data_IF_642940353440
#
_entry.id   IF_642940353440
#
_cell.length_a   1.000
_cell.length_b   1.000
_cell.length_c   1.000
_cell.angle_alpha   90.00
_cell.angle_beta   90.00
_cell.angle_gamma   90.00
#
_symmetry.space_group_name_H-M   'P 1'
#
loop_
_entity.id
_entity.type
_entity.pdbx_description
1 polymer ?
#
# COMPACT_ATOMS: atom_id res chain seq x y z
N UNK A 1 -21.31 10.36 18.05
CA UNK A 1 -20.13 10.35 17.32
C UNK A 1 -20.87 9.88 15.78
N UNK A 2 -20.61 11.00 14.79
CA UNK A 2 -21.52 10.66 14.04
C UNK A 2 -20.88 9.06 12.82
N UNK A 3 -21.66 8.11 13.01
CA UNK A 3 -21.14 7.41 12.14
C UNK A 3 -20.87 7.70 10.60
N UNK A 4 -19.33 7.38 10.01
CA UNK A 4 -18.97 8.18 9.07
C UNK A 4 -19.56 6.84 8.11
N UNK A 5 -20.35 7.01 7.37
CA UNK A 5 -21.00 5.97 6.37
C UNK A 5 -19.88 5.94 4.94
N UNK A 6 -19.01 5.12 5.11
CA UNK A 6 -18.54 4.22 4.05
C UNK A 6 -19.24 4.18 2.59
N UNK A 7 -18.18 4.30 1.42
CA UNK A 7 -18.81 3.59 0.34
C UNK A 7 -18.86 2.03 0.44
N UNK A 8 -19.77 1.59 -0.69
CA UNK A 8 -19.84 0.11 -0.43
C UNK A 8 -18.20 -0.49 -0.73
N UNK A 9 -17.17 0.25 -1.53
CA UNK A 9 -16.36 -0.57 -1.75
C UNK A 9 -15.11 -0.70 -0.46
N UNK A 10 -15.52 0.76 0.06
CA UNK A 10 -14.70 0.73 1.73
C UNK A 10 -15.29 -0.11 2.63
N UNK A 11 -16.93 -0.36 2.73
CA UNK A 11 -17.32 -0.98 3.48
C UNK A 11 -16.69 -3.01 3.30
N UNK A 12 -17.08 -2.82 2.12
CA UNK A 12 -16.31 -4.43 1.54
C UNK A 12 -14.95 -4.63 2.08
N UNK A 13 -14.11 -3.47 2.33
CA UNK A 13 -12.85 -3.80 2.26
C UNK A 13 -12.54 -4.33 3.99
N UNK A 14 -13.24 -3.01 4.97
CA UNK A 14 -13.63 -3.14 6.13
C UNK A 14 -14.43 -4.72 6.99
N UNK A 15 -15.01 -5.10 6.47
CA UNK A 15 -15.73 -6.36 6.09
C UNK A 15 -14.82 -7.49 5.96
N UNK A 16 -13.93 -7.40 5.55
CA UNK A 16 -12.80 -8.10 5.19
C UNK A 16 -11.88 -8.25 6.12
N UNK A 17 -11.15 -7.02 6.36
CA UNK A 17 -10.59 -7.13 7.43
C UNK A 17 -10.84 -7.49 8.58
N UNK A 18 -11.97 -7.15 8.99
CA UNK A 18 -12.70 -7.50 10.57
C UNK A 18 -12.91 -9.02 10.31
N UNK A 19 -13.01 -9.65 9.40
CA UNK A 19 -13.74 -11.28 9.86
C UNK A 19 -12.32 -11.96 9.33
N UNK A 20 -11.03 -11.56 8.81
CA UNK A 20 -10.11 -12.40 8.14
C UNK A 20 -9.01 -12.42 9.04
N UNK A 21 -9.07 -10.47 9.38
CA UNK A 21 -7.69 -10.51 10.48
C UNK A 21 -6.70 -9.58 9.12
N UNK A 22 -5.50 -9.32 9.70
CA UNK A 22 -4.01 -8.45 8.87
C UNK A 22 -4.08 -9.01 7.64
N UNK A 23 -3.60 -8.40 6.57
CA UNK A 23 -2.72 -9.33 5.43
C UNK A 23 -2.07 -10.55 5.81
N UNK A 24 -1.39 -9.94 6.84
CA UNK A 24 0.29 -11.17 7.25
C UNK A 24 -0.77 -12.04 7.87
N UNK A 25 -2.23 -12.76 8.09
CA UNK A 25 -2.31 -13.51 9.16
C UNK A 25 -2.55 -14.94 7.76
N UNK A 26 -2.72 -15.79 8.24
CA UNK A 26 -3.06 -17.31 7.68
C UNK A 26 -4.39 -16.78 6.97
N UNK A 27 -5.32 -17.13 7.98
CA UNK A 27 -6.70 -16.89 7.65
C UNK A 27 -7.38 -15.75 6.22
N UNK A 28 -6.36 -14.65 6.52
CA UNK A 28 -6.45 -13.85 5.47
C UNK A 28 -6.17 -14.22 3.96
N UNK A 29 -4.96 -14.84 4.32
CA UNK A 29 -4.34 -15.33 2.94
C UNK A 29 -5.23 -16.93 2.04
N UNK A 30 -6.36 -17.27 3.29
CA UNK A 30 -6.88 -18.62 2.87
C UNK A 30 -8.14 -17.33 2.01
N UNK A 31 -8.76 -16.94 2.79
CA UNK A 31 -10.13 -16.37 2.21
C UNK A 31 -9.89 -15.47 0.93
N UNK A 32 -8.71 -14.68 1.18
CA UNK A 32 -7.88 -14.04 -0.22
C UNK A 32 -7.77 -15.10 -1.62
N UNK A 33 -7.11 -16.36 -1.06
CA UNK A 33 -7.03 -17.50 -2.17
C UNK A 33 -8.49 -17.59 -2.48
N UNK A 34 -9.35 -17.95 -2.09
CA UNK A 34 -10.49 -18.38 -2.45
C UNK A 34 -11.81 -17.17 -2.77
N UNK A 35 -11.34 -16.20 -2.54
CA UNK A 35 -12.05 -14.63 -3.30
C UNK A 35 -11.89 -14.52 -5.07
N UNK A 36 -12.99 -13.99 -5.37
CA UNK A 36 -13.06 -13.79 -6.89
C UNK A 36 -11.91 -13.17 -7.07
N UNK A 37 -11.67 -13.24 -8.32
CA UNK A 37 -10.22 -12.39 -9.13
C UNK A 37 -10.54 -10.46 -8.79
N UNK A 38 -11.41 -9.97 -9.04
CA UNK A 38 -11.82 -9.32 -8.82
C UNK A 38 -11.74 -8.75 -7.48
N UNK A 39 -12.58 -9.19 -6.29
CA UNK A 39 -11.95 -9.27 -4.98
C UNK A 39 -11.42 -9.58 -4.57
N UNK A 40 -9.79 -10.06 -4.90
CA UNK A 40 -8.75 -9.94 -4.47
C UNK A 40 -8.10 -8.80 -4.93
N UNK A 41 -8.14 -8.28 -5.90
CA UNK A 41 -7.71 -6.90 -6.44
C UNK A 41 -8.39 -5.94 -5.69
N UNK A 42 -10.00 -6.11 -5.01
CA UNK A 42 -10.29 -4.73 -4.09
C UNK A 42 -9.98 -4.73 -3.13
N UNK A 43 -9.68 -6.03 -2.25
CA UNK A 43 -8.63 -5.95 -1.36
C UNK A 43 -7.44 -5.72 -0.97
N UNK A 44 -6.13 -6.23 -1.96
CA UNK A 44 -4.81 -6.37 -1.86
C UNK A 44 -5.07 -4.73 -2.37
N UNK A 45 -5.47 -4.39 -3.47
CA UNK A 45 -5.00 -3.37 -4.22
C UNK A 45 -5.54 -2.02 -4.26
N UNK A 46 -4.95 -0.53 -4.19
CA UNK A 46 -5.62 0.68 -4.07
C UNK A 46 -5.12 1.24 -5.57
N UNK A 47 -6.57 1.24 -6.40
CA UNK A 47 -5.72 2.09 -7.77
C UNK A 47 -5.51 3.33 -7.78
N UNK A 48 -6.36 3.92 -6.81
CA UNK A 48 -6.06 5.60 -6.12
C UNK A 48 -4.36 5.65 -5.88
N UNK A 49 -4.03 4.91 -4.80
CA UNK A 49 -2.72 4.52 -4.47
C UNK A 49 -1.31 4.05 -5.12
N UNK A 50 -1.68 2.91 -6.33
CA UNK A 50 -1.08 3.04 -7.09
C UNK A 50 -0.52 4.40 -7.91
N UNK A 51 -1.49 5.39 -8.30
CA UNK A 51 -1.44 6.16 -9.44
C UNK A 51 -1.12 7.49 -8.38
N UNK A 52 -1.49 7.50 -7.57
CA UNK A 52 -1.08 9.30 -7.01
C UNK A 52 -0.47 9.10 -5.92
N UNK A 53 -0.02 7.89 -4.94
CA UNK A 53 1.03 7.53 -3.91
C UNK A 53 0.40 8.13 -2.94
N UNK A 54 1.49 9.40 -2.62
CA UNK A 54 1.46 10.61 -1.06
C UNK A 54 0.49 10.99 -1.43
N UNK A 55 -0.22 11.55 -2.39
CA UNK A 55 -1.07 12.65 -2.71
C UNK A 55 -2.43 12.35 -2.10
N UNK A 56 -2.51 11.00 -2.81
CA UNK A 56 -3.73 9.68 -2.33
C UNK A 56 -3.71 9.40 -0.52
N UNK A 57 -2.38 9.35 0.26
CA UNK A 57 -2.31 8.77 1.49
C UNK A 57 -2.86 10.32 2.24
N UNK A 58 -2.60 11.62 1.94
CA UNK A 58 -3.01 12.60 2.30
C UNK A 58 -4.45 12.91 2.50
N UNK A 59 -5.00 12.52 1.04
CA UNK A 59 -6.37 11.89 1.08
C UNK A 59 -6.90 11.43 2.78
N UNK A 60 -6.65 10.31 2.43
CA UNK A 60 -6.91 9.41 3.40
C UNK A 60 -6.25 9.94 4.63
N UNK A 61 -5.75 10.87 5.30
CA UNK A 61 -4.83 11.13 6.11
C UNK A 61 -4.09 10.29 6.64
N UNK A 62 -3.35 9.69 6.39
CA UNK A 62 -2.38 8.50 6.59
C UNK A 62 -0.94 9.20 6.05
N UNK A 63 -0.62 10.43 6.52
CA UNK A 63 0.52 11.41 6.56
C UNK A 63 1.54 11.04 6.72
N UNK A 64 1.81 10.13 7.92
CA UNK A 64 3.09 9.51 8.90
C UNK A 64 3.54 8.33 7.62
N UNK A 65 2.61 7.63 7.72
CA UNK A 65 3.01 6.34 6.95
C UNK A 65 3.54 6.83 5.29
N UNK A 66 2.63 7.60 4.78
CA UNK A 66 2.65 8.51 3.67
C UNK A 66 4.26 9.38 3.72
N UNK A 67 4.63 9.78 4.33
CA UNK A 67 6.22 10.23 4.80
C UNK A 67 7.26 9.61 4.36
N UNK A 68 6.71 8.31 5.48
CA UNK A 68 8.11 6.87 5.78
C UNK A 68 8.20 6.44 4.03
N UNK A 69 7.17 6.08 3.46
CA UNK A 69 6.54 5.63 1.63
C UNK A 69 7.55 6.84 0.69
N UNK A 70 7.08 7.82 1.19
CA UNK A 70 8.02 8.96 0.19
C UNK A 70 9.34 8.48 0.73
N UNK A 71 9.67 8.76 1.32
CA UNK A 71 11.40 8.32 2.13
C UNK A 71 11.85 7.26 0.99
N UNK A 72 11.27 6.28 1.13
CA UNK A 72 11.48 4.44 0.64
C UNK A 72 11.85 5.17 -0.78
N UNK A 73 10.62 5.78 -1.64
CA UNK A 73 10.50 6.04 -2.72
C UNK A 73 11.89 6.70 -3.21
N UNK A 74 12.22 8.02 -2.56
CA UNK A 74 13.30 9.12 -2.98
C UNK A 74 14.75 8.27 -2.59
N UNK A 75 15.00 7.24 -1.33
CA UNK A 75 15.82 6.83 -1.69
C UNK A 75 16.23 5.30 -2.51
N UNK A 76 15.25 4.40 -2.47
CA UNK A 76 15.51 3.84 -3.88
C UNK A 76 15.88 4.36 -5.33
N UNK A 77 15.41 5.51 -5.63
CA UNK A 77 15.96 6.14 -6.75
C UNK A 77 17.00 6.62 -6.52
N UNK A 78 17.46 7.26 -5.12
CA UNK A 78 18.45 7.38 -5.42
C UNK A 78 19.77 6.54 -5.48
N UNK A 79 19.59 5.53 -4.57
CA UNK A 79 20.49 3.99 -5.07
C UNK A 79 20.50 3.69 -6.18
N UNK A 80 19.68 3.65 -7.02
CA UNK A 80 19.72 3.57 -8.66
C UNK A 80 20.61 4.57 -9.78
N UNK A 81 20.53 5.49 -9.10
CA UNK A 81 21.20 6.67 -9.43
C UNK A 81 22.67 6.56 -9.17
N UNK A 82 23.17 6.08 -7.97
CA UNK A 82 24.56 5.76 -7.52
C UNK A 82 25.03 4.41 -8.37
N UNK A 83 24.57 3.66 -8.68
CA UNK A 83 24.48 2.34 -9.03
C UNK A 83 25.37 2.98 -11.08
N UNK A 84 24.24 3.90 -11.31
CA UNK A 84 25.09 4.20 -12.70
C UNK A 84 25.54 4.85 -12.21
N UNK A 85 26.32 5.44 -11.59
CA UNK A 85 27.52 6.72 -11.28
C UNK A 85 28.64 5.38 -11.65
N UNK A 86 28.30 4.74 -10.05
CA UNK A 86 29.50 3.65 -10.08
C UNK A 86 29.96 2.31 -11.18
N UNK A 87 28.78 1.95 -12.16
CA UNK A 87 29.04 1.12 -13.01
C UNK A 87 29.54 1.75 -14.40
N UNK A 88 29.85 3.32 -14.38
CA UNK A 88 29.88 4.40 -15.66
C UNK A 88 29.22 3.91 -16.77
N UNK A 89 27.90 3.69 -16.46
CA UNK A 89 27.06 3.58 -17.51
C UNK A 89 25.44 3.58 -16.92
N UNK A 90 24.24 3.58 -17.83
CA UNK A 90 23.17 3.70 -17.64
C UNK A 90 22.56 2.36 -17.36
N UNK A 91 21.86 2.46 -16.31
CA UNK A 91 20.63 1.55 -16.17
C UNK A 91 19.67 1.41 -17.38
N UNK A 92 19.10 0.41 -17.97
CA UNK A 92 18.20 0.41 -19.04
C UNK A 92 16.87 1.46 -18.05
N UNK A 93 16.21 1.76 -19.17
CA UNK A 93 14.62 2.33 -18.96
C UNK A 93 13.88 1.40 -18.64
N UNK A 94 13.55 -0.06 -19.22
CA UNK A 94 12.96 -1.12 -18.12
C UNK A 94 13.23 -1.25 -16.60
N UNK A 95 14.52 -1.31 -16.45
CA UNK A 95 14.53 -1.39 -14.67
C UNK A 95 13.94 -0.37 -14.26
N UNK A 96 14.50 1.14 -14.57
CA UNK A 96 13.87 2.25 -13.76
C UNK A 96 12.19 2.11 -13.82
N UNK A 97 11.75 1.79 -14.63
CA UNK A 97 10.32 1.88 -14.66
C UNK A 97 9.88 0.56 -14.03
N UNK A 98 10.47 -0.52 -13.95
CA UNK A 98 9.92 -1.74 -13.42
C UNK A 98 10.14 -1.50 -11.69
N UNK A 99 11.02 -0.79 -11.22
CA UNK A 99 11.24 -0.37 -10.23
C UNK A 99 10.15 0.65 -9.61
N UNK A 100 9.53 1.49 -10.41
CA UNK A 100 8.68 2.77 -10.81
C UNK A 100 7.70 1.94 -9.81
N UNK A 101 6.91 1.03 -11.24
CA UNK A 101 5.74 0.04 -10.95
C UNK A 101 5.74 -0.45 -9.43
N UNK A 102 6.83 -1.74 -9.15
CA UNK A 102 6.56 -1.65 -7.95
C UNK A 102 6.48 -1.14 -6.66
N UNK A 103 6.89 0.02 -6.79
CA UNK A 103 7.13 1.47 -6.03
C UNK A 103 5.25 1.48 -5.35
N UNK A 104 4.60 2.24 -7.19
CA UNK A 104 3.48 2.25 -6.58
C UNK A 104 2.67 0.94 -6.58
N UNK A 105 2.97 -0.58 -6.65
CA UNK A 105 2.43 -1.23 -6.31
C UNK A 105 2.37 -1.14 -4.76
N UNK A 106 3.59 -1.00 -4.22
CA UNK A 106 3.61 -1.32 -2.94
C UNK A 106 2.96 0.38 -2.45
N UNK A 107 2.53 1.18 -2.95
CA UNK A 107 2.29 2.40 -2.53
C UNK A 107 0.52 2.00 -1.96
N UNK A 108 0.20 0.68 -3.10
CA UNK A 108 -1.65 0.51 -3.46
C UNK A 108 -1.92 -0.77 -2.49
N UNK A 109 -0.33 -1.36 -2.10
CA UNK A 109 -0.81 -2.31 -1.37
C UNK A 109 -1.08 -2.25 0.40
N UNK A 110 -0.32 -1.11 0.70
CA UNK A 110 -0.47 -0.57 2.24
C UNK A 110 -1.65 0.13 2.42
N UNK A 111 -2.59 1.19 1.59
CA UNK A 111 -3.08 1.86 1.57
C UNK A 111 -4.45 1.32 2.21
N UNK A 112 -4.95 0.30 1.90
CA UNK A 112 -6.68 -0.54 2.01
C UNK A 112 -6.17 -0.65 3.69
N UNK A 113 -5.20 -1.72 3.90
CA UNK A 113 -5.07 -2.26 5.58
C UNK A 113 -4.47 -1.05 6.46
N UNK A 114 -3.89 0.14 6.10
CA UNK A 114 -3.22 1.48 6.89
C UNK A 114 -4.80 2.06 6.92
N UNK A 115 -5.78 2.80 6.34
CA UNK A 115 -6.71 3.54 6.34
C UNK A 115 -7.60 2.55 7.14
N UNK A 116 -8.00 1.22 7.09
CA UNK A 116 -8.74 0.58 7.85
C UNK A 116 -8.07 0.67 9.39
N UNK A 117 -7.32 0.28 9.71
CA UNK A 117 -6.62 0.39 11.19
C UNK A 117 -6.35 1.76 11.66
N UNK A 118 -6.12 2.72 10.98
CA UNK A 118 -6.32 4.50 11.55
C UNK A 118 -8.17 4.63 11.47
N UNK A 119 -8.93 3.62 10.88
CA UNK A 119 -10.31 4.07 11.04
C UNK A 119 -10.92 3.33 12.52
N UNK A 120 -10.21 2.45 12.41
CA UNK A 120 -10.93 1.23 13.13
C UNK A 120 -10.22 1.18 14.81
N UNK A 121 -9.03 1.15 14.60
CA UNK A 121 -8.14 1.46 15.90
C UNK A 121 -7.54 2.90 16.31
N UNK A 122 -7.85 3.80 15.42
CA UNK A 122 -7.28 5.11 15.93
C UNK A 122 -5.57 4.82 15.84
N UNK A 123 -5.24 3.76 15.21
CA UNK A 123 -3.80 3.79 15.22
C UNK A 123 -3.26 4.66 13.62
N UNK A 124 -2.61 5.56 13.99
CA UNK A 124 -1.68 6.79 12.64
C UNK A 124 0.11 6.58 13.25
N UNK A 125 0.78 5.80 13.12
CA UNK A 125 1.84 5.34 13.53
C UNK A 125 2.80 5.75 12.12
N UNK A 126 3.95 5.56 12.53
CA UNK A 126 5.47 5.78 11.26
C UNK A 126 5.31 4.50 10.55
N UNK A 127 4.76 3.22 10.83
CA UNK A 127 5.32 2.14 10.26
C UNK A 127 4.24 1.70 8.91
N UNK A 128 4.93 1.96 7.67
CA UNK A 128 3.86 1.83 6.63
C UNK A 128 3.30 0.15 6.32
N UNK A 129 4.56 -0.68 6.84
CA UNK A 129 4.05 -2.14 6.75
C UNK A 129 3.20 -2.95 8.05
N UNK A 130 2.92 -1.78 8.68
CA UNK A 130 2.07 -2.65 10.12
C UNK A 130 1.12 -3.74 8.96
N UNK A 131 0.87 -4.83 9.76
CA UNK A 131 0.09 -5.58 9.44
C UNK A 131 0.25 -6.74 7.82
N UNK A 132 0.83 -6.09 6.89
CA UNK A 132 1.72 -5.87 5.66
C UNK A 132 2.66 -7.19 6.11
N UNK A 133 2.40 -8.05 5.37
CA UNK A 133 3.24 -9.26 4.45
C UNK A 133 4.06 -8.93 3.46
N UNK A 134 4.94 -8.26 3.63
CA UNK A 134 6.13 -7.99 1.82
C UNK A 134 6.91 -9.89 2.24
N UNK A 135 6.40 -10.61 1.37
CA UNK A 135 6.79 -11.30 0.70
C UNK A 135 6.93 -12.54 1.99
#
# INVERSE_FOLDING_TARGET
MEQKQYSSKWQKRFDFFDKYGAPNTPEFKAALKAASFGERILINMNIFAFFFGIIYFLILGLWKKGLVMLGITIGVGLVLNIIDFMIGGTIPNAVYTGVSVGMSAMWAMIANYAYYIKETKGLDNWNPFEGIRML
#
